data_IF_822238366466
#
_entry.id   IF_822238366466
#
_cell.length_a   1.000
_cell.length_b   1.000
_cell.length_c   1.000
_cell.angle_alpha   90.00
_cell.angle_beta   90.00
_cell.angle_gamma   90.00
#
_symmetry.space_group_name_H-M   'P 1'
#
loop_
_entity.id
_entity.type
_entity.pdbx_description
1 polymer ?
#
# COMPACT_ATOMS: atom_id res chain seq x y z
N UNK A 1 -7.51 46.10 -2.46
CA UNK A 1 -9.08 46.53 -2.85
C UNK A 1 -9.47 44.87 -2.85
N UNK A 2 -9.97 44.27 -1.68
CA UNK A 2 -10.30 43.43 -1.18
C UNK A 2 -8.70 42.12 -1.42
N UNK A 3 -8.41 41.10 -0.76
CA UNK A 3 -9.11 40.60 0.72
C UNK A 3 -9.91 39.65 0.60
N UNK A 4 -10.00 38.43 0.06
CA UNK A 4 -10.88 37.25 0.45
C UNK A 4 -10.08 36.09 1.63
N UNK A 5 -10.96 36.44 2.75
CA UNK A 5 -10.89 35.97 3.90
C UNK A 5 -11.68 34.87 3.93
N UNK A 6 -11.00 33.68 4.61
CA UNK A 6 -11.68 32.66 5.14
C UNK A 6 -12.61 31.51 4.28
N UNK A 7 -12.65 30.72 3.66
CA UNK A 7 -12.98 29.49 3.11
C UNK A 7 -12.61 28.51 4.17
N UNK A 8 -13.96 28.58 5.02
CA UNK A 8 -14.50 27.59 5.95
C UNK A 8 -14.55 26.27 5.29
N UNK A 9 -12.97 25.73 4.97
CA UNK A 9 -13.15 23.89 5.16
C UNK A 9 -13.96 23.43 6.02
N UNK A 10 -15.28 23.30 6.00
CA UNK A 10 -16.18 22.35 6.87
C UNK A 10 -15.56 21.13 7.04
N UNK A 11 -14.53 20.80 7.96
CA UNK A 11 -13.84 19.54 8.83
C UNK A 11 -15.41 18.78 9.36
N UNK A 12 -15.80 17.74 8.32
CA UNK A 12 -17.04 17.35 8.64
C UNK A 12 -15.99 15.97 9.95
N UNK A 13 -15.76 16.48 11.37
CA UNK A 13 -14.62 15.90 11.79
C UNK A 13 -16.14 14.76 12.94
N UNK A 14 -16.67 13.47 12.27
CA UNK A 14 -16.91 12.44 12.83
C UNK A 14 -15.75 11.58 13.40
N UNK A 15 -15.37 11.50 14.69
CA UNK A 15 -14.72 10.33 15.48
C UNK A 15 -15.19 8.73 14.70
N UNK A 16 -13.94 8.47 14.07
CA UNK A 16 -14.02 7.12 13.59
C UNK A 16 -13.67 6.22 14.41
N UNK A 17 -14.17 6.18 15.54
CA UNK A 17 -13.66 5.44 17.11
C UNK A 17 -15.03 4.26 17.02
N UNK A 18 -15.91 4.27 15.87
CA UNK A 18 -17.15 3.53 16.37
C UNK A 18 -16.87 2.76 14.97
N UNK A 19 -16.44 1.07 15.30
CA UNK A 19 -16.35 0.27 14.04
C UNK A 19 -17.34 0.12 12.80
N UNK A 20 -16.63 -0.12 11.55
CA UNK A 20 -17.52 -0.44 10.55
C UNK A 20 -18.86 -1.08 10.38
N UNK A 21 -19.59 -0.76 11.56
CA UNK A 21 -21.04 -1.57 11.13
C UNK A 21 -21.32 -2.36 10.08
N UNK A 22 -20.85 -4.10 9.82
CA UNK A 22 -21.77 -4.41 8.84
C UNK A 22 -23.24 -4.22 8.38
N UNK A 23 -23.82 -3.67 7.21
CA UNK A 23 -25.12 -3.67 7.22
C UNK A 23 -25.43 -5.36 6.44
N UNK A 24 -26.50 -5.55 6.78
CA UNK A 24 -27.44 -7.05 6.47
C UNK A 24 -27.28 -7.57 5.18
N UNK A 25 -26.90 -6.76 4.59
CA UNK A 25 -26.87 -7.11 2.93
C UNK A 25 -26.21 -6.14 2.00
N UNK A 26 -24.59 -6.01 2.60
CA UNK A 26 -23.63 -5.37 1.41
C UNK A 26 -24.18 -6.08 0.23
N UNK A 27 -24.32 -5.32 -1.36
CA UNK A 27 -24.40 -5.54 -2.23
C UNK A 27 -23.87 -5.97 -3.16
N UNK A 28 -22.08 -5.47 -2.31
CA UNK A 28 -20.78 -6.03 -3.01
C UNK A 28 -20.16 -6.88 -1.74
N UNK A 29 -19.38 -7.89 -2.04
CA UNK A 29 -18.48 -8.61 -0.88
C UNK A 29 -17.76 -8.18 0.02
N UNK A 30 -18.48 -7.95 0.98
CA UNK A 30 -17.54 -7.15 2.20
C UNK A 30 -16.91 -8.20 2.99
N UNK A 31 -15.15 -8.71 3.53
CA UNK A 31 -14.99 -9.69 4.22
C UNK A 31 -15.38 -9.75 5.31
N UNK A 32 -15.69 -8.25 5.84
CA UNK A 32 -15.65 -8.02 7.61
C UNK A 32 -17.53 -8.30 7.45
N UNK A 33 -18.03 -8.68 6.53
CA UNK A 33 -19.42 -9.26 7.09
C UNK A 33 -19.66 -10.04 7.26
N UNK A 34 -18.89 -11.10 6.37
CA UNK A 34 -19.60 -12.17 5.80
C UNK A 34 -18.24 -13.42 5.97
N UNK A 35 -18.27 -14.18 6.95
CA UNK A 35 -17.68 -15.24 7.84
C UNK A 35 -16.87 -16.21 6.87
N UNK A 36 -17.79 -16.42 5.60
CA UNK A 36 -17.51 -17.43 4.60
C UNK A 36 -16.74 -16.88 3.40
N UNK A 37 -16.09 -15.49 3.46
CA UNK A 37 -15.66 -14.98 2.22
C UNK A 37 -13.83 -14.53 2.47
N UNK A 38 -12.90 -15.11 1.47
CA UNK A 38 -11.98 -15.38 1.66
C UNK A 38 -10.72 -14.09 1.19
N UNK A 39 -11.21 -12.56 0.57
CA UNK A 39 -11.22 -11.41 -0.18
C UNK A 39 -11.95 -10.63 -0.18
N UNK A 40 -11.75 -9.58 -0.51
CA UNK A 40 -12.82 -8.68 -0.93
C UNK A 40 -13.32 -8.69 -2.30
N UNK A 41 -14.06 -8.47 -3.25
CA UNK A 41 -14.34 -8.22 -4.41
C UNK A 41 -15.20 -6.88 -4.73
N UNK A 42 -15.36 -6.48 -6.14
CA UNK A 42 -15.99 -5.26 -6.02
C UNK A 42 -15.79 -4.39 -7.42
N UNK A 43 -14.36 -3.63 -7.03
CA UNK A 43 -13.66 -3.81 -8.16
C UNK A 43 -13.18 -4.45 -9.29
N UNK A 44 -13.23 -4.06 -10.57
CA UNK A 44 -12.93 -5.55 -11.27
C UNK A 44 -11.65 -5.91 -11.51
N UNK A 45 -11.33 -7.63 -11.96
CA UNK A 45 -9.88 -8.31 -11.99
C UNK A 45 -9.44 -8.34 -10.06
N UNK A 46 -9.86 -7.45 -9.33
CA UNK A 46 -9.70 -7.95 -8.04
C UNK A 46 -9.48 -9.32 -7.46
N UNK A 47 -10.37 -9.99 -7.59
CA UNK A 47 -11.05 -11.08 -7.53
C UNK A 47 -10.10 -12.19 -7.98
N UNK A 48 -9.82 -12.28 -8.92
CA UNK A 48 -8.91 -13.34 -9.84
C UNK A 48 -7.54 -13.15 -9.16
N UNK A 49 -7.15 -11.67 -8.99
CA UNK A 49 -6.13 -11.40 -8.39
C UNK A 49 -5.48 -11.74 -6.81
N UNK A 50 -6.43 -11.96 -6.02
CA UNK A 50 -6.51 -12.19 -4.76
C UNK A 50 -5.90 -14.20 -4.87
N UNK A 51 -7.00 -14.41 -5.62
CA UNK A 51 -6.90 -16.28 -5.49
C UNK A 51 -5.74 -16.27 -6.00
N UNK A 52 -5.34 -15.26 -7.40
CA UNK A 52 -3.92 -15.74 -7.65
C UNK A 52 -2.64 -15.72 -6.51
N UNK A 53 -2.60 -15.30 -5.50
CA UNK A 53 -2.12 -14.97 -4.28
C UNK A 53 -2.32 -15.86 -3.56
N UNK A 54 -3.47 -16.44 -2.99
CA UNK A 54 -3.93 -17.83 -2.48
C UNK A 54 -3.14 -18.84 -3.22
N UNK A 55 -3.20 -19.04 -4.82
CA UNK A 55 -2.44 -20.38 -5.16
C UNK A 55 -1.28 -20.13 -5.06
N UNK A 56 -0.29 -19.13 -5.07
CA UNK A 56 1.28 -19.47 -4.47
C UNK A 56 1.34 -19.56 -2.91
N UNK A 57 0.06 -19.25 -2.07
CA UNK A 57 0.28 -19.16 -0.77
C UNK A 57 0.41 -20.36 -0.62
N UNK A 58 -0.48 -21.60 -1.09
CA UNK A 58 -0.66 -23.14 -1.20
C UNK A 58 0.66 -23.37 -1.93
N UNK A 59 0.94 -23.39 -2.72
CA UNK A 59 2.11 -24.13 -3.36
C UNK A 59 3.26 -23.69 -2.74
N UNK A 60 3.52 -22.59 -1.87
CA UNK A 60 4.54 -22.36 -0.96
C UNK A 60 4.19 -22.90 0.30
N UNK A 61 3.04 -23.04 0.56
CA UNK A 61 3.37 -24.00 2.13
C UNK A 61 3.18 -25.80 2.36
N UNK A 62 2.60 -25.59 1.00
CA UNK A 62 2.79 -27.33 0.44
C UNK A 62 4.32 -27.89 0.54
N UNK A 63 5.24 -26.94 -0.76
CA UNK A 63 6.41 -27.23 -0.80
C UNK A 63 7.25 -26.78 0.78
N UNK A 64 7.32 -26.65 1.32
CA UNK A 64 7.75 -25.84 2.23
C UNK A 64 7.45 -27.10 3.76
N UNK A 65 6.30 -27.70 3.94
CA UNK A 65 5.80 -28.21 4.99
C UNK A 65 5.53 -29.72 4.99
N UNK A 66 4.74 -30.27 3.31
CA UNK A 66 4.24 -31.78 3.37
C UNK A 66 5.59 -32.34 3.00
N UNK A 67 5.69 -33.40 3.24
CA UNK A 67 6.49 -34.41 3.45
C UNK A 67 5.96 -35.98 2.07
N UNK A 68 6.63 -37.10 1.60
CA UNK A 68 6.44 -37.25 0.76
C UNK A 68 5.32 -38.84 1.61
N UNK A 69 5.39 -38.75 2.96
CA UNK A 69 4.71 -39.48 3.97
C UNK A 69 3.67 -38.77 4.37
N UNK A 70 3.39 -37.29 4.38
CA UNK A 70 2.62 -36.69 4.97
C UNK A 70 2.26 -35.50 4.37
N UNK A 71 1.18 -35.29 3.92
CA UNK A 71 0.17 -33.66 3.31
C UNK A 71 -0.52 -33.05 4.53
N UNK A 72 0.41 -32.28 4.52
CA UNK A 72 -0.49 -31.27 5.65
C UNK A 72 -0.83 -29.89 4.71
N UNK A 73 -0.65 -29.53 3.61
CA UNK A 73 -1.37 -28.82 2.77
C UNK A 73 -2.05 -29.42 1.60
N UNK A 74 -3.09 -29.79 1.94
CA UNK A 74 -4.16 -30.45 0.74
C UNK A 74 -5.19 -29.38 0.00
N UNK A 75 -4.88 -27.98 0.18
CA UNK A 75 -6.18 -27.03 0.10
C UNK A 75 -6.08 -27.08 -1.64
N UNK A 76 -7.07 -26.25 -2.06
CA UNK A 76 -6.94 -26.46 -3.31
C UNK A 76 -8.01 -24.78 -3.54
N UNK A 77 -7.07 -23.85 -4.20
CA UNK A 77 -7.68 -22.26 -3.86
C UNK A 77 -8.47 -22.37 -5.11
N UNK A 78 -9.69 -22.46 -5.16
CA UNK A 78 -10.72 -22.42 -6.24
C UNK A 78 -11.69 -20.59 -5.93
N UNK A 79 -11.95 -20.17 -7.16
CA UNK A 79 -12.59 -19.12 -7.55
C UNK A 79 -14.16 -19.42 -7.95
N UNK A 80 -14.93 -19.57 -6.72
CA UNK A 80 -16.39 -19.52 -6.87
C UNK A 80 -17.42 -18.27 -7.12
N UNK A 81 -16.73 -17.39 -6.76
CA UNK A 81 -17.79 -16.21 -6.86
C UNK A 81 -17.19 -14.86 -6.86
N UNK A 82 -15.63 -14.65 -7.44
CA UNK A 82 -14.87 -14.41 -8.43
C UNK A 82 -15.28 -14.95 -10.14
N UNK A 83 -16.43 -15.36 -10.17
CA UNK A 83 -16.26 -15.42 -11.95
C UNK A 83 -15.59 -14.70 -12.72
N UNK A 84 -14.72 -14.38 -13.70
CA UNK A 84 -14.51 -13.51 -13.93
C UNK A 84 -15.60 -12.94 -15.33
N UNK A 85 -16.31 -12.28 -14.97
CA UNK A 85 -17.24 -12.01 -15.86
C UNK A 85 -16.01 -10.74 -17.52
N UNK A 86 -16.40 -10.46 -18.36
CA UNK A 86 -16.03 -10.01 -19.18
C UNK A 86 -14.82 -8.52 -18.74
N UNK A 87 -15.84 -8.18 -18.01
CA UNK A 87 -15.42 -6.78 -17.17
C UNK A 87 -14.13 -7.19 -16.32
N UNK A 88 -14.02 -7.84 -15.82
CA UNK A 88 -12.84 -8.83 -15.34
C UNK A 88 -11.32 -9.49 -16.39
N UNK A 89 -11.86 -9.52 -17.29
CA UNK A 89 -10.84 -9.62 -18.27
C UNK A 89 -10.19 -8.66 -19.04
N UNK A 90 -10.84 -7.69 -19.33
CA UNK A 90 -10.67 -6.52 -19.80
C UNK A 90 -10.25 -5.55 -18.94
N UNK A 91 -10.02 -5.61 -17.84
CA UNK A 91 -8.98 -5.18 -16.70
C UNK A 91 -7.90 -5.91 -16.31
N UNK A 92 -6.64 -5.15 -16.93
CA UNK A 92 -5.40 -5.18 -16.97
C UNK A 92 -4.01 -5.83 -16.18
N UNK A 93 -5.38 -5.63 -14.92
CA UNK A 93 -4.82 -6.41 -13.54
C UNK A 93 -5.20 -8.18 -13.33
N UNK A 94 -6.12 -8.42 -14.53
CA UNK A 94 -6.28 -10.17 -14.33
C UNK A 94 -5.11 -10.30 -15.75
N UNK A 95 -5.36 -9.75 -16.56
CA UNK A 95 -3.86 -10.15 -17.46
C UNK A 95 -2.76 -10.38 -16.95
N UNK A 96 -2.28 -9.40 -16.23
CA UNK A 96 -1.18 -9.43 -14.96
C UNK A 96 -1.33 -10.55 -14.31
N UNK A 97 -2.16 -10.78 -13.48
CA UNK A 97 -2.58 -12.28 -12.64
C UNK A 97 -2.46 -13.68 -13.52
N UNK A 98 -3.04 -13.22 -14.96
CA UNK A 98 -3.04 -14.95 -15.16
C UNK A 98 -1.53 -15.10 -15.82
N UNK A 99 -1.11 -14.05 -16.64
CA UNK A 99 0.46 -14.12 -16.62
C UNK A 99 1.47 -14.69 -15.36
N UNK A 100 1.51 -14.01 -14.22
CA UNK A 100 1.93 -14.45 -13.28
C UNK A 100 1.61 -16.00 -13.08
N UNK A 101 0.19 -16.19 -12.90
CA UNK A 101 -0.48 -17.56 -12.53
C UNK A 101 0.50 -18.79 -13.74
N UNK A 102 0.17 -18.29 -14.53
CA UNK A 102 1.07 -18.76 -15.60
C UNK A 102 2.35 -19.28 -15.80
N UNK A 103 3.15 -18.10 -15.20
CA UNK A 103 4.80 -18.11 -14.96
C UNK A 103 5.13 -18.46 -13.43
N UNK A 104 4.62 -18.77 -12.68
CA UNK A 104 4.59 -19.80 -11.55
C UNK A 104 4.10 -21.22 -11.35
N UNK A 105 3.46 -21.42 -12.53
CA UNK A 105 2.89 -23.13 -12.37
C UNK A 105 1.70 -23.32 -11.51
N UNK A 106 0.93 -22.09 -11.50
CA UNK A 106 -0.05 -22.51 -10.16
C UNK A 106 -1.01 -23.35 -10.28
N UNK A 107 -0.68 -25.06 -10.89
CA UNK A 107 -1.61 -25.98 -11.67
C UNK A 107 -3.03 -26.37 -10.16
N UNK A 108 -2.94 -25.54 -8.96
CA UNK A 108 -4.16 -25.99 -8.14
C UNK A 108 -5.19 -24.92 -7.81
N UNK A 109 -4.84 -23.76 -9.09
CA UNK A 109 -5.93 -22.92 -9.18
C UNK A 109 -6.97 -23.03 -9.79
N UNK A 110 -8.23 -23.24 -9.85
CA UNK A 110 -8.99 -23.40 -10.76
C UNK A 110 -10.32 -21.80 -10.99
N UNK A 111 -10.56 -21.64 -12.00
CA UNK A 111 -11.45 -20.17 -12.10
C UNK A 111 -12.56 -20.36 -13.23
N UNK A 112 -13.63 -20.25 -12.91
CA UNK A 112 -14.79 -20.68 -13.82
C UNK A 112 -14.98 -19.08 -14.44
N UNK A 113 -15.13 -19.51 -15.82
CA UNK A 113 -15.54 -18.08 -17.01
C UNK A 113 -16.99 -18.11 -17.05
N UNK A 114 -17.68 -16.66 -17.01
CA UNK A 114 -19.44 -17.10 -17.37
C UNK A 114 -19.58 -16.38 -18.72
N UNK A 115 -19.19 -17.14 -19.94
CA UNK A 115 -18.64 -16.39 -20.83
C UNK A 115 -20.93 -16.37 -21.65
N UNK A 116 -21.14 -15.32 -20.49
CA UNK A 116 -22.51 -14.77 -21.29
C UNK A 116 -22.75 -14.19 -22.49
N UNK A 117 -21.19 -13.92 -23.44
CA UNK A 117 -21.30 -12.97 -24.54
C UNK A 117 -22.08 -11.68 -24.30
N UNK A 118 -21.84 -10.64 -23.11
CA UNK A 118 -22.20 -9.99 -23.04
C UNK A 118 -20.71 -9.11 -23.13
N UNK A 119 -20.01 -8.52 -23.73
CA UNK A 119 -18.86 -8.04 -24.04
C UNK A 119 -17.72 -9.08 -24.24
N UNK A 120 -16.65 -8.52 -24.69
CA UNK A 120 -15.76 -9.30 -26.09
C UNK A 120 -14.39 -9.90 -24.78
N UNK A 121 -14.31 -10.80 -26.13
CA UNK A 121 -12.95 -11.84 -26.49
C UNK A 121 -12.48 -12.06 -24.82
N UNK A 122 -11.30 -13.33 -24.81
CA UNK A 122 -10.57 -13.56 -23.28
C UNK A 122 -9.32 -14.30 -24.04
N UNK A 123 -7.95 -14.42 -23.44
CA UNK A 123 -7.12 -14.93 -24.06
C UNK A 123 -6.46 -16.19 -23.42
N UNK A 124 -5.60 -16.87 -24.28
CA UNK A 124 -4.89 -18.44 -24.49
C UNK A 124 -5.04 -19.07 -22.81
N UNK A 125 -5.82 -19.54 -22.14
CA UNK A 125 -5.82 -20.59 -21.52
C UNK A 125 -6.12 -21.94 -21.74
N UNK A 126 -6.11 -22.88 -21.39
CA UNK A 126 -6.97 -24.45 -21.47
C UNK A 126 -8.10 -23.74 -20.67
N UNK A 127 -9.54 -23.64 -21.23
CA UNK A 127 -10.45 -23.17 -21.47
C UNK A 127 -11.37 -24.53 -21.77
N UNK A 128 -12.25 -24.87 -20.43
CA UNK A 128 -13.09 -25.97 -20.72
C UNK A 128 -14.58 -25.39 -21.26
N UNK A 129 -15.26 -25.87 -22.33
CA UNK A 129 -16.33 -25.20 -22.60
C UNK A 129 -17.47 -25.98 -22.15
N UNK A 130 -18.19 -25.86 -20.83
CA UNK A 130 -19.52 -26.14 -20.38
C UNK A 130 -20.59 -25.43 -21.75
N UNK A 131 -21.35 -26.28 -22.20
CA UNK A 131 -22.22 -25.44 -23.37
C UNK A 131 -23.27 -24.76 -22.44
N UNK A 132 -24.18 -25.52 -21.19
CA UNK A 132 -24.95 -25.28 -20.97
C UNK A 132 -25.07 -25.18 -19.37
N UNK A 133 -24.36 -24.01 -18.04
CA UNK A 133 -23.89 -24.19 -17.44
C UNK A 133 -25.52 -23.96 -16.31
N UNK A 134 -26.36 -23.80 -16.54
CA UNK A 134 -27.45 -23.27 -16.16
C UNK A 134 -28.53 -24.40 -15.24
N UNK A 135 -28.21 -25.78 -16.16
CA UNK A 135 -29.24 -27.27 -15.92
C UNK A 135 -28.44 -28.00 -15.14
N UNK A 136 -27.35 -28.07 -15.77
CA UNK A 136 -26.32 -29.64 -15.45
C UNK A 136 -25.09 -29.57 -14.69
N UNK A 137 -25.35 -29.89 -13.93
CA UNK A 137 -24.58 -30.01 -12.68
C UNK A 137 -23.29 -31.13 -13.13
N UNK A 138 -23.57 -31.99 -13.71
CA UNK A 138 -22.98 -33.15 -13.74
C UNK A 138 -21.52 -32.60 -15.12
N UNK A 139 -22.19 -31.92 -16.11
CA UNK A 139 -20.99 -31.20 -16.89
C UNK A 139 -19.85 -30.08 -16.11
N UNK A 140 -20.38 -29.54 -15.22
CA UNK A 140 -20.09 -28.93 -14.39
C UNK A 140 -18.76 -29.64 -12.88
N UNK A 141 -19.08 -30.46 -12.70
CA UNK A 141 -18.39 -31.91 -11.80
C UNK A 141 -17.41 -32.76 -12.78
N UNK A 142 -17.62 -32.81 -14.16
CA UNK A 142 -17.01 -33.72 -15.43
C UNK A 142 -15.56 -32.36 -15.02
N UNK A 143 -16.08 -31.12 -15.65
CA UNK A 143 -15.07 -30.39 -15.97
C UNK A 143 -13.88 -29.78 -14.96
N UNK A 144 -14.53 -29.81 -13.82
CA UNK A 144 -13.75 -29.93 -12.64
C UNK A 144 -12.77 -30.99 -12.02
N UNK A 145 -13.33 -32.34 -12.73
CA UNK A 145 -12.60 -33.39 -13.04
C UNK A 145 -11.31 -33.57 -13.64
N UNK A 146 -11.57 -33.09 -14.74
CA UNK A 146 -10.85 -32.43 -16.33
C UNK A 146 -9.61 -31.43 -15.60
N UNK A 147 -9.67 -30.12 -15.00
CA UNK A 147 -9.56 -29.15 -14.70
C UNK A 147 -8.44 -29.39 -13.74
N UNK A 148 -8.76 -30.88 -12.66
CA UNK A 148 -8.09 -31.34 -11.50
C UNK A 148 -7.11 -32.16 -12.49
N UNK A 149 -7.50 -32.90 -13.84
CA UNK A 149 -6.42 -33.62 -14.06
C UNK A 149 -5.26 -33.42 -15.07
N UNK A 150 -5.69 -32.06 -15.77
CA UNK A 150 -4.48 -31.17 -16.52
C UNK A 150 -3.51 -30.83 -15.91
N UNK A 151 -2.63 -31.59 -15.43
CA UNK A 151 -1.44 -30.94 -14.66
C UNK A 151 -0.23 -30.13 -15.74
N UNK A 152 -0.17 -30.03 -17.32
CA UNK A 152 0.38 -29.96 -18.17
C UNK A 152 -0.49 -28.17 -18.75
N UNK A 153 -0.94 -27.94 -17.77
CA UNK A 153 -1.02 -26.12 -18.74
C UNK A 153 -2.37 -25.53 -17.76
N UNK A 154 -1.23 -24.19 -17.45
CA UNK A 154 -0.20 -23.94 -17.49
C UNK A 154 0.83 -24.01 -16.61
N UNK A 155 1.99 -24.59 -16.98
CA UNK A 155 2.80 -25.09 -16.69
C UNK A 155 4.77 -24.21 -16.87
N UNK A 156 4.94 -23.70 -15.83
CA UNK A 156 6.43 -23.28 -16.18
C UNK A 156 7.15 -23.68 -14.49
N UNK A 157 7.55 -24.62 -14.63
CA UNK A 157 8.70 -24.88 -13.19
C UNK A 157 9.52 -24.22 -12.90
N UNK A 158 9.06 -22.92 -12.05
CA UNK A 158 10.14 -22.55 -11.03
C UNK A 158 10.08 -23.47 -9.62
N UNK A 159 11.17 -24.14 -9.97
CA UNK A 159 12.05 -25.18 -9.06
C UNK A 159 12.02 -25.16 -7.50
N UNK A 160 11.90 -23.87 -6.81
CA UNK A 160 12.25 -23.40 -5.54
C UNK A 160 10.78 -22.44 -5.14
N UNK A 161 9.37 -23.27 -4.83
CA UNK A 161 8.59 -23.06 -4.66
C UNK A 161 8.72 -22.79 -3.18
N UNK A 162 9.54 -23.56 -1.95
CA UNK A 162 10.33 -22.80 -0.49
C UNK A 162 10.73 -21.30 -0.79
N UNK A 163 10.79 -20.82 -1.96
CA UNK A 163 11.31 -19.51 -1.75
C UNK A 163 10.72 -18.60 -1.08
N UNK A 164 11.36 -17.45 -0.56
CA UNK A 164 10.28 -16.12 -0.38
C UNK A 164 10.89 -14.92 -0.70
N UNK A 165 11.31 -15.10 -2.01
CA UNK A 165 11.75 -13.92 -2.50
C UNK A 165 10.54 -14.12 -3.99
N UNK A 166 9.70 -13.39 -4.24
CA UNK A 166 8.82 -13.04 -5.79
C UNK A 166 9.03 -12.19 -6.17
N UNK A 167 9.00 -12.20 -7.45
CA UNK A 167 9.81 -12.00 -8.76
C UNK A 167 8.67 -11.19 -9.44
N UNK A 168 7.89 -10.25 -9.41
CA UNK A 168 6.44 -9.89 -10.15
C UNK A 168 6.72 -8.87 -11.49
N UNK A 169 7.92 -8.83 -11.66
CA UNK A 169 8.03 -8.20 -12.82
C UNK A 169 7.43 -6.86 -12.77
N UNK A 170 7.35 -5.65 -13.50
CA UNK A 170 6.43 -4.60 -14.17
C UNK A 170 5.44 -4.32 -14.04
N UNK A 171 4.47 -5.36 -12.76
CA UNK A 171 3.53 -5.81 -13.13
C UNK A 171 2.97 -5.51 -11.29
N UNK A 172 2.71 -3.79 -11.69
CA UNK A 172 2.44 -3.31 -10.00
C UNK A 172 1.11 -3.12 -9.29
N UNK A 173 0.04 -3.70 -10.15
CA UNK A 173 -1.27 -3.73 -9.53
C UNK A 173 -1.41 -5.06 -8.86
N UNK A 174 -1.23 -6.08 -10.21
CA UNK A 174 -1.00 -7.47 -9.53
C UNK A 174 -0.38 -7.78 -8.00
N UNK A 175 0.60 -7.26 -8.15
CA UNK A 175 1.30 -7.06 -7.11
C UNK A 175 1.02 -6.78 -5.53
N UNK A 176 0.55 -5.73 -5.75
CA UNK A 176 -0.58 -5.56 -4.21
C UNK A 176 -1.98 -6.52 -4.06
N UNK A 177 -2.67 -6.63 -4.94
CA UNK A 177 -3.73 -7.92 -5.30
C UNK A 177 -3.67 -9.23 -4.44
N UNK A 178 -2.28 -9.53 -5.17
CA UNK A 178 -1.27 -10.92 -4.39
C UNK A 178 -0.76 -10.53 -3.10
N UNK A 179 -0.23 -9.71 -2.28
CA UNK A 179 -0.23 -9.22 -1.00
C UNK A 179 -1.54 -9.56 -0.22
N UNK A 180 -2.42 -8.57 -0.73
CA UNK A 180 -3.95 -8.63 -0.23
C UNK A 180 -4.62 -10.23 0.43
N UNK A 181 -4.38 -11.05 -1.02
CA UNK A 181 -4.59 -12.30 -0.57
C UNK A 181 -3.58 -13.52 -0.19
N UNK A 182 -2.30 -13.03 -0.01
CA UNK A 182 -1.89 -13.50 0.93
C UNK A 182 -2.40 -13.55 2.26
N UNK A 183 -2.08 -11.91 3.08
CA UNK A 183 -2.27 -11.77 4.14
C UNK A 183 -3.88 -12.21 4.55
N UNK A 184 -4.92 -12.05 3.94
CA UNK A 184 -6.81 -12.60 4.06
C UNK A 184 -6.44 -13.87 4.52
N UNK A 185 -5.47 -14.70 4.15
CA UNK A 185 -5.48 -16.22 4.06
C UNK A 185 -4.75 -16.41 4.70
N UNK A 186 -3.46 -16.37 4.87
CA UNK A 186 -2.25 -16.68 5.72
C UNK A 186 -1.48 -16.01 6.51
N UNK A 187 -2.62 -15.44 7.78
CA UNK A 187 -1.87 -14.32 9.07
C UNK A 187 -0.43 -14.63 9.22
N UNK A 188 -0.37 -16.26 9.39
CA UNK A 188 1.40 -16.80 9.27
C UNK A 188 2.15 -16.39 8.51
N UNK A 189 1.81 -15.85 7.24
CA UNK A 189 2.67 -14.99 6.66
C UNK A 189 2.46 -13.06 6.55
N UNK A 190 3.68 -12.27 6.48
CA UNK A 190 3.81 -11.19 6.12
C UNK A 190 4.61 -10.80 4.55
N UNK A 191 3.62 -10.22 3.95
CA UNK A 191 3.44 -9.53 2.80
C UNK A 191 4.36 -8.88 3.06
N UNK A 192 5.62 -8.13 2.07
CA UNK A 192 5.69 -6.96 1.45
C UNK A 192 6.05 -6.53 0.46
N UNK A 193 5.63 -5.86 -0.54
CA UNK A 193 6.09 -5.43 -1.84
C UNK A 193 6.51 -3.90 -2.44
N UNK A 194 7.08 -3.89 -3.45
CA UNK A 194 8.12 -3.17 -3.41
C UNK A 194 8.26 -2.04 -4.84
N UNK A 195 8.45 -1.08 -4.76
CA UNK A 195 8.23 0.21 -6.30
C UNK A 195 8.79 1.12 -5.92
N UNK A 196 8.62 2.08 -7.07
CA UNK A 196 8.57 3.87 -6.55
C UNK A 196 7.82 4.64 -6.46
N UNK A 197 7.60 5.50 -5.59
CA UNK A 197 6.51 5.67 -4.75
C UNK A 197 5.50 6.62 -5.92
N UNK A 198 6.09 7.06 -6.81
CA UNK A 198 5.55 7.68 -8.39
C UNK A 198 4.32 6.91 -8.95
N UNK A 199 4.97 5.48 -8.91
CA UNK A 199 4.24 4.38 -9.62
C UNK A 199 3.12 3.83 -8.81
N UNK A 200 2.65 4.19 -7.58
CA UNK A 200 1.54 3.80 -6.80
C UNK A 200 0.13 3.76 -7.44
N UNK A 201 -0.03 4.70 -8.29
CA UNK A 201 -1.52 5.44 -8.80
C UNK A 201 -1.91 4.16 -9.43
N UNK A 202 -0.86 3.29 -10.49
CA UNK A 202 -1.06 2.18 -10.90
C UNK A 202 -2.07 1.60 -10.53
N UNK A 203 -2.00 1.45 -8.97
CA UNK A 203 -1.96 0.51 -8.27
C UNK A 203 -3.05 0.83 -6.60
N UNK A 204 -3.36 1.70 -6.74
CA UNK A 204 -4.11 2.59 -5.72
C UNK A 204 -5.21 2.21 -4.84
N UNK A 205 -6.23 1.59 -6.20
CA UNK A 205 -7.14 0.70 -5.72
C UNK A 205 -6.98 -0.26 -5.34
N UNK A 206 -5.88 -1.46 -5.17
CA UNK A 206 -5.63 -2.41 -4.19
C UNK A 206 -4.98 -1.93 -3.22
N UNK A 207 -4.56 -1.15 -2.71
CA UNK A 207 -3.94 -0.45 -1.61
C UNK A 207 -5.44 -0.02 -0.61
N UNK A 208 -6.26 0.34 -1.52
CA UNK A 208 -7.69 0.85 -0.55
C UNK A 208 -8.11 -0.33 -0.67
N UNK A 209 -8.20 -1.65 -1.38
CA UNK A 209 -8.36 -2.98 -0.76
C UNK A 209 -8.21 -3.20 0.70
N UNK A 210 -6.54 -3.18 0.70
CA UNK A 210 -5.57 -3.30 1.83
C UNK A 210 -6.16 -3.09 3.20
N UNK A 211 -6.43 -1.44 2.94
CA UNK A 211 -7.51 -0.90 3.93
C UNK A 211 -8.40 -1.23 4.41
N UNK A 212 -9.66 -1.48 3.47
CA UNK A 212 -10.87 -2.18 3.63
C UNK A 212 -11.14 -3.17 4.31
N UNK A 213 -9.97 -4.27 3.47
CA UNK A 213 -9.92 -5.52 3.97
C UNK A 213 -9.26 -5.82 5.51
N UNK A 214 -8.67 -4.52 6.15
CA UNK A 214 -7.69 -4.39 7.23
C UNK A 214 -6.23 -5.65 6.88
N UNK A 215 -5.91 -5.44 5.53
CA UNK A 215 -5.41 -6.45 5.29
C UNK A 215 -3.63 -5.46 5.73
N UNK A 216 -2.79 -5.89 6.59
CA UNK A 216 -1.85 -5.23 6.99
C UNK A 216 -0.75 -6.12 6.05
N UNK A 217 -0.21 -5.33 4.58
CA UNK A 217 0.94 -5.42 4.19
C UNK A 217 1.43 -4.20 4.13
N UNK A 218 2.95 -4.77 4.43
CA UNK A 218 3.63 -3.66 4.16
C UNK A 218 4.63 -3.15 2.73
N UNK A 219 4.13 -1.99 2.31
CA UNK A 219 4.62 -1.41 1.11
C UNK A 219 5.53 -0.62 1.02
N UNK A 220 6.76 -0.98 0.72
CA UNK A 220 7.99 -0.22 0.48
C UNK A 220 8.19 1.00 -0.91
N UNK A 221 8.37 1.93 -0.61
CA UNK A 221 7.81 2.94 -1.65
C UNK A 221 9.43 4.13 -1.55
N UNK A 222 10.30 3.56 -2.99
CA UNK A 222 11.08 4.45 -2.41
C UNK A 222 11.25 5.35 -4.17
N UNK A 223 12.56 6.18 -3.47
CA UNK A 223 12.34 7.87 -4.55
C UNK A 223 11.07 8.56 -4.52
N UNK A 224 11.21 8.97 -2.75
CA UNK A 224 9.32 9.58 -2.45
C UNK A 224 9.27 11.30 -2.32
N UNK A 225 10.40 11.40 -3.10
CA UNK A 225 10.60 13.09 -3.36
C UNK A 225 10.69 13.47 -5.00
N UNK A 226 11.11 14.72 -5.31
CA UNK A 226 11.56 15.82 -6.17
C UNK A 226 13.42 15.11 -5.55
N UNK A 227 13.78 14.73 -4.86
CA UNK A 227 15.18 14.47 -4.53
C UNK A 227 15.53 13.19 -4.98
N UNK A 228 14.72 12.24 -6.32
CA UNK A 228 15.30 11.83 -6.72
C UNK A 228 16.18 12.29 -8.12
N UNK A 229 16.07 13.73 -8.42
CA UNK A 229 16.83 14.13 -9.59
C UNK A 229 16.37 13.89 -10.69
N UNK A 230 17.07 13.66 -11.66
CA UNK A 230 17.27 13.79 -12.97
C UNK A 230 16.13 13.27 -13.77
N UNK A 231 15.48 12.13 -13.38
CA UNK A 231 14.43 11.02 -14.04
C UNK A 231 13.02 12.32 -13.97
N UNK A 232 12.80 13.17 -13.19
CA UNK A 232 12.10 14.52 -13.73
C UNK A 232 10.50 14.26 -12.77
N UNK A 233 9.31 15.02 -13.48
CA UNK A 233 8.30 14.98 -13.11
C UNK A 233 7.50 13.83 -13.31
N UNK A 234 7.47 13.15 -14.60
CA UNK A 234 7.32 11.66 -14.50
C UNK A 234 7.36 10.66 -13.28
N UNK A 235 8.53 11.10 -12.69
CA UNK A 235 9.15 9.91 -11.89
C UNK A 235 8.84 10.73 -9.99
N UNK A 236 8.51 12.19 -10.40
CA UNK A 236 9.08 12.32 -9.10
C UNK A 236 7.44 12.57 -8.15
N UNK A 237 7.10 12.17 -7.00
CA UNK A 237 5.94 11.94 -6.53
C UNK A 237 6.02 13.65 -5.98
N UNK A 238 4.81 14.11 -6.01
CA UNK A 238 4.54 15.63 -5.30
C UNK A 238 3.11 15.17 -4.38
N UNK A 239 1.95 14.63 -5.01
CA UNK A 239 0.58 15.00 -4.05
C UNK A 239 0.39 13.82 -3.26
N UNK A 240 1.23 12.58 -3.68
CA UNK A 240 1.48 11.65 -3.02
C UNK A 240 1.22 10.79 -1.74
N UNK A 241 1.69 11.70 -1.08
CA UNK A 241 1.84 11.74 0.53
C UNK A 241 0.59 11.97 1.27
N UNK A 242 -0.36 13.33 0.84
CA UNK A 242 -1.61 13.40 0.70
C UNK A 242 -2.88 12.73 0.47
N UNK A 243 -2.56 12.36 -0.64
CA UNK A 243 -3.37 10.99 -0.98
C UNK A 243 -3.64 9.87 -0.53
N UNK A 244 -2.49 9.54 -0.02
CA UNK A 244 -2.77 8.45 1.41
C UNK A 244 -2.64 8.88 3.14
N UNK A 245 -2.59 10.08 3.41
CA UNK A 245 -3.30 10.49 4.55
C UNK A 245 -4.00 11.06 4.53
N UNK A 246 -5.05 11.32 3.48
CA UNK A 246 -6.83 11.01 2.88
C UNK A 246 -7.36 9.85 3.17
N UNK A 247 -6.88 8.88 2.76
CA UNK A 247 -7.07 7.28 2.24
C UNK A 247 -7.38 6.57 3.90
N UNK A 248 -8.79 5.92 4.19
CA UNK A 248 -9.12 6.15 6.01
C UNK A 248 -8.37 4.29 5.89
N UNK A 249 -7.62 4.06 7.31
CA UNK A 249 -7.29 2.49 7.72
C UNK A 249 -5.85 2.56 7.09
N UNK A 250 -5.06 3.47 7.14
CA UNK A 250 -3.86 3.22 6.54
C UNK A 250 -2.50 4.06 7.50
N UNK A 251 -1.46 3.53 7.66
CA UNK A 251 -0.24 4.10 8.03
C UNK A 251 0.34 4.44 6.91
N UNK A 252 0.58 5.85 7.03
CA UNK A 252 1.58 6.94 5.92
C UNK A 252 2.60 7.11 6.84
N UNK A 253 4.15 6.02 6.47
CA UNK A 253 5.08 6.09 7.50
C UNK A 253 6.05 7.01 6.44
N UNK A 254 7.03 7.59 6.63
CA UNK A 254 7.57 8.98 5.84
C UNK A 254 8.95 9.09 6.89
N UNK A 255 9.93 8.16 7.16
CA UNK A 255 11.10 8.38 8.30
C UNK A 255 12.26 9.10 7.25
N UNK A 256 13.56 9.46 8.50
CA UNK A 256 14.21 10.57 8.10
C UNK A 256 15.33 9.60 7.98
N UNK A 257 15.85 8.97 9.26
CA UNK A 257 16.75 8.48 9.03
C UNK A 257 16.83 6.35 8.74
N UNK A 258 17.87 5.91 9.75
CA UNK A 258 17.98 4.86 9.96
C UNK A 258 17.37 3.80 11.21
N UNK A 259 17.05 4.97 12.02
CA UNK A 259 16.18 4.26 13.05
C UNK A 259 14.85 5.08 13.38
N UNK A 260 14.49 5.85 12.36
CA UNK A 260 12.89 5.99 11.88
C UNK A 260 12.77 5.11 11.27
N UNK A 261 13.47 4.55 10.29
CA UNK A 261 13.34 3.93 9.14
C UNK A 261 13.02 2.05 10.17
N UNK A 262 13.84 1.72 11.01
CA UNK A 262 13.77 0.44 11.86
C UNK A 262 12.64 0.22 12.43
N UNK A 263 11.69 1.80 13.55
CA UNK A 263 10.76 1.56 13.83
C UNK A 263 9.33 1.82 12.60
N UNK A 264 9.50 1.91 11.77
CA UNK A 264 8.78 2.61 10.20
C UNK A 264 8.17 0.56 9.88
N UNK A 265 9.24 0.02 9.83
CA UNK A 265 9.83 -1.92 10.17
C UNK A 265 8.86 -2.55 11.47
N UNK A 266 9.46 -1.91 12.04
CA UNK A 266 8.66 -2.61 13.10
C UNK A 266 7.76 -2.29 13.80
N UNK A 267 6.98 -1.23 13.50
CA UNK A 267 4.95 -0.70 13.43
C UNK A 267 4.72 -1.31 12.04
N UNK A 268 5.46 -1.56 10.98
CA UNK A 268 4.85 -2.41 9.70
C UNK A 268 4.41 -3.97 10.08
N UNK A 269 5.46 -4.28 10.81
CA UNK A 269 5.26 -5.66 11.26
C UNK A 269 4.55 -6.02 11.98
N UNK A 270 4.17 -5.50 13.25
CA UNK A 270 3.18 -5.78 14.55
C UNK A 270 2.21 -4.96 13.92
N UNK A 271 1.73 -4.05 13.03
CA UNK A 271 0.41 -3.78 12.51
C UNK A 271 -0.21 -4.85 11.55
N UNK A 272 -1.08 -5.47 12.23
CA UNK A 272 -1.45 -6.31 11.32
C UNK A 272 -3.06 -6.53 10.78
N UNK A 273 -3.31 -5.48 10.96
CA UNK A 273 -4.67 -4.97 10.50
C UNK A 273 -5.22 -3.20 9.56
N UNK A 274 -3.97 -2.58 9.77
CA UNK A 274 -3.93 -1.32 8.60
C UNK A 274 -2.79 -1.50 7.26
N UNK A 275 -2.47 -1.73 6.24
CA UNK A 275 -1.28 -1.34 5.52
C UNK A 275 -0.39 -0.22 5.59
N UNK A 276 0.95 -1.02 5.64
CA UNK A 276 1.70 0.24 5.86
C UNK A 276 2.89 0.85 4.98
N UNK A 277 2.32 1.70 4.55
CA UNK A 277 2.95 2.39 3.37
C UNK A 277 4.61 3.14 4.13
N UNK A 278 5.40 2.53 3.46
CA UNK A 278 6.75 2.99 4.08
C UNK A 278 7.84 3.87 2.88
N UNK A 279 7.67 5.09 2.57
CA UNK A 279 8.09 6.13 1.70
C UNK A 279 9.46 6.17 1.72
N UNK A 280 10.55 5.73 1.35
CA UNK A 280 12.15 5.93 1.33
C UNK A 280 12.64 6.58 0.46
N UNK A 281 14.11 7.44 0.62
CA UNK A 281 14.87 8.22 -0.54
C UNK A 281 15.64 7.67 -1.71
N UNK A 282 16.08 8.40 -2.62
CA UNK A 282 16.79 7.74 -3.22
C UNK A 282 18.66 8.41 -2.63
N UNK A 283 18.56 9.61 -2.27
CA UNK A 283 19.41 10.16 -1.85
C UNK A 283 19.61 9.70 -0.26
N UNK A 284 21.21 9.72 0.07
CA UNK A 284 22.11 9.68 1.47
C UNK A 284 20.74 10.40 2.65
N UNK A 285 20.47 10.25 4.11
CA UNK A 285 20.42 10.94 4.79
C UNK A 285 21.40 10.64 6.10
N UNK A 286 21.40 11.47 7.37
CA UNK A 286 22.17 11.42 8.35
C UNK A 286 21.70 10.96 9.45
N UNK A 287 22.04 10.38 10.39
CA UNK A 287 21.48 10.02 11.67
C UNK A 287 21.00 11.02 11.95
N UNK A 288 20.10 11.34 12.97
CA UNK A 288 19.68 12.18 13.93
C UNK A 288 19.75 12.13 14.90
N UNK A 289 20.75 12.73 15.97
CA UNK A 289 20.87 12.52 17.58
C UNK A 289 19.45 12.47 18.29
N UNK A 290 18.18 12.39 17.79
CA UNK A 290 16.65 12.31 18.56
C UNK A 290 15.68 11.72 17.91
N UNK A 291 16.15 10.88 16.82
CA UNK A 291 15.17 9.92 16.50
C UNK A 291 15.34 8.59 17.57
N UNK A 292 13.82 7.69 17.56
CA UNK A 292 13.93 6.88 18.36
C UNK A 292 12.90 5.85 17.39
N UNK A 293 12.78 4.53 17.87
CA UNK A 293 11.95 3.41 17.12
C UNK A 293 10.55 3.80 18.06
N UNK A 294 10.80 4.15 19.09
CA UNK A 294 9.57 4.32 20.29
C UNK A 294 8.84 5.37 19.40
N UNK A 295 9.65 6.77 18.72
CA UNK A 295 8.85 7.84 18.85
C UNK A 295 8.64 7.73 17.44
N UNK A 296 8.75 6.37 16.67
CA UNK A 296 7.96 6.46 15.37
C UNK A 296 6.56 5.79 15.36
N UNK A 297 6.48 5.37 16.79
CA UNK A 297 5.02 4.19 17.38
C UNK A 297 4.23 5.31 17.74
N UNK A 298 4.61 6.47 18.31
CA UNK A 298 3.96 8.12 18.53
C UNK A 298 3.76 9.24 17.56
N UNK A 299 4.76 9.75 17.18
CA UNK A 299 5.12 10.34 15.76
C UNK A 299 5.54 11.62 16.46
N UNK A 300 6.86 11.69 16.96
CA UNK A 300 7.16 13.01 17.76
C UNK A 300 8.75 12.74 18.64
N UNK A 301 9.13 13.52 18.35
CA UNK A 301 10.26 13.76 19.84
C UNK A 301 11.03 15.60 20.13
N UNK A 302 10.88 16.23 21.06
CA UNK A 302 10.25 17.90 21.10
C UNK A 302 12.05 18.98 21.52
N UNK A 303 11.24 20.58 21.22
CA UNK A 303 10.14 21.35 21.80
C UNK A 303 10.45 22.92 21.13
N UNK A 304 9.43 23.42 20.49
CA UNK A 304 9.13 24.84 19.36
C UNK A 304 9.09 24.98 18.21
N UNK A 305 7.49 24.29 17.88
CA UNK A 305 7.22 23.77 16.32
C UNK A 305 7.96 24.61 14.86
N UNK A 306 8.81 23.60 14.74
CA UNK A 306 9.10 23.39 13.27
C UNK A 306 8.76 21.88 12.79
N UNK A 307 8.15 21.66 12.23
CA UNK A 307 7.57 20.13 11.64
C UNK A 307 8.43 19.78 9.84
N UNK A 308 9.11 18.92 10.17
CA UNK A 308 9.97 18.23 9.34
C UNK A 308 8.97 16.63 8.92
N UNK A 309 9.22 16.14 7.99
CA UNK A 309 9.00 14.78 7.69
C UNK A 309 10.26 14.12 7.13
N UNK A 310 10.41 13.59 6.82
CA UNK A 310 11.88 12.45 5.91
C UNK A 310 12.95 13.28 5.81
N UNK A 311 13.40 13.07 4.43
CA UNK A 311 14.46 14.47 4.51
C UNK A 311 14.27 15.68 4.64
N UNK A 312 13.42 16.13 4.92
CA UNK A 312 12.95 17.96 4.82
C UNK A 312 13.62 18.02 6.81
N UNK A 313 13.29 16.61 7.01
CA UNK A 313 13.88 16.93 8.61
C UNK A 313 15.35 17.16 9.01
N UNK A 314 16.27 16.92 7.98
CA UNK A 314 17.68 17.55 8.04
C UNK A 314 17.61 19.17 8.37
N UNK A 315 16.68 19.44 7.38
CA UNK A 315 16.91 21.18 7.13
C UNK A 315 15.81 21.88 7.97
N UNK A 316 14.87 21.22 8.70
CA UNK A 316 14.23 21.67 9.80
C UNK A 316 15.80 22.12 11.26
N UNK A 317 16.12 20.38 11.60
CA UNK A 317 17.39 20.79 12.16
C UNK A 317 18.10 21.62 12.03
N UNK A 318 18.81 22.25 11.10
CA UNK A 318 19.44 23.49 10.50
C UNK A 318 19.32 24.55 10.92
N UNK A 319 17.85 24.82 10.37
CA UNK A 319 17.14 25.80 10.45
C UNK A 319 17.10 26.03 12.30
N UNK A 320 16.56 25.16 12.94
CA UNK A 320 16.69 25.11 14.65
C UNK A 320 17.73 25.90 15.10
N UNK A 321 19.12 25.16 14.69
CA UNK A 321 20.39 25.76 15.26
C UNK A 321 20.75 27.10 14.37
N UNK A 322 20.31 27.16 13.52
CA UNK A 322 20.39 28.93 13.02
C UNK A 322 19.39 29.70 14.06
N UNK A 323 18.40 29.44 14.68
CA UNK A 323 17.44 30.23 15.08
C UNK A 323 17.95 30.25 16.63
N UNK A 324 18.35 29.06 17.46
CA UNK A 324 18.49 29.21 18.81
C UNK A 324 17.80 29.57 19.72
N UNK A 325 17.37 28.33 20.42
CA UNK A 325 16.22 28.30 21.46
C UNK A 325 15.00 28.39 21.92
N UNK A 326 14.75 29.09 20.86
CA UNK A 326 13.20 29.53 20.16
C UNK A 326 13.25 28.52 19.17
N UNK A 327 13.40 27.05 19.23
CA UNK A 327 12.97 26.46 18.09
C UNK A 327 13.45 24.97 17.86
N UNK A 328 12.10 24.29 17.78
CA UNK A 328 12.15 22.47 17.39
C UNK A 328 12.61 21.75 16.69
N UNK A 329 12.97 20.51 16.47
CA UNK A 329 11.94 20.10 15.09
C UNK A 329 11.40 19.16 15.87
N UNK A 330 10.09 19.16 15.26
CA UNK A 330 9.30 17.82 15.10
C UNK A 330 9.44 16.76 14.21
N UNK A 331 9.30 15.98 14.30
CA UNK A 331 9.62 14.46 13.42
C UNK A 331 7.74 14.27 13.23
N UNK A 332 7.10 14.18 12.15
CA UNK A 332 5.73 13.83 12.09
C UNK A 332 5.88 12.40 11.27
N UNK A 333 6.37 11.19 11.93
CA UNK A 333 6.78 10.42 10.59
C UNK A 333 5.75 9.78 10.15
N UNK A 334 3.99 9.81 10.49
CA UNK A 334 2.82 9.31 10.42
C UNK A 334 1.99 10.15 11.17
N UNK A 335 1.02 11.13 10.06
CA UNK A 335 -0.27 11.18 10.85
C UNK A 335 -1.21 10.62 11.70
N UNK A 336 -0.91 9.51 11.05
CA UNK A 336 -2.22 8.73 11.89
C UNK A 336 -1.82 7.64 12.65
N UNK A 337 -1.03 7.72 13.14
CA UNK A 337 -0.56 7.16 14.79
C UNK A 337 -0.09 8.51 15.65
N UNK A 338 0.10 9.80 15.43
CA UNK A 338 0.28 10.79 16.14
C UNK A 338 -1.46 11.22 16.40
N UNK A 339 -2.74 11.31 15.67
CA UNK A 339 -3.94 11.56 15.90
C UNK A 339 -4.55 10.16 16.55
N UNK A 340 -4.12 9.04 17.03
CA UNK A 340 -4.01 7.91 17.63
C UNK A 340 -3.77 8.22 18.86
N UNK A 341 -2.65 9.33 19.28
CA UNK A 341 -2.36 9.58 20.83
C UNK A 341 -3.13 9.97 21.50
N UNK A 342 -3.07 10.18 22.45
CA UNK A 342 -3.92 10.74 23.90
C UNK A 342 -3.51 12.42 23.70
N UNK A 343 -4.69 13.52 24.14
CA UNK A 343 -4.93 14.50 24.20
C UNK A 343 -3.80 15.62 24.90
N UNK A 344 -3.04 15.10 26.19
CA UNK A 344 -1.64 15.41 26.85
C UNK A 344 -1.17 14.61 26.11
N UNK A 345 -0.79 13.88 25.01
CA UNK A 345 0.31 13.54 24.23
C UNK A 345 0.66 14.59 23.49
N UNK A 346 -0.67 14.88 22.45
CA UNK A 346 -0.31 15.87 21.23
C UNK A 346 -0.49 17.30 21.53
N UNK A 347 -1.13 17.74 22.88
CA UNK A 347 -0.45 18.92 23.32
C UNK A 347 1.02 19.02 23.80
N UNK A 348 1.61 17.97 24.74
CA UNK A 348 3.12 18.22 24.69
C UNK A 348 3.77 18.25 23.41
N UNK A 349 3.71 18.02 22.28
CA UNK A 349 3.80 17.63 20.65
C UNK A 349 3.70 19.02 19.89
N UNK A 350 2.29 19.48 20.05
CA UNK A 350 1.98 20.86 18.90
C UNK A 350 1.72 22.17 19.95
N UNK A 351 1.54 22.54 21.35
CA UNK A 351 1.48 23.02 22.63
C UNK A 351 -0.01 23.89 21.75
N UNK A 352 -1.16 24.15 22.14
CA UNK A 352 -2.34 24.77 21.36
C UNK A 352 -1.68 26.39 21.60
N UNK A 353 -0.97 27.04 22.95
CA UNK A 353 -0.61 28.17 22.81
C UNK A 353 0.29 28.61 22.11
N UNK A 354 1.32 27.90 21.29
CA UNK A 354 2.10 28.00 20.22
C UNK A 354 1.68 28.25 18.92
N UNK A 355 1.07 29.32 18.04
CA UNK A 355 0.90 29.72 16.72
C UNK A 355 1.81 29.72 15.86
N UNK A 356 2.83 30.12 16.03
CA UNK A 356 3.56 30.01 14.92
C UNK A 356 3.92 28.70 14.87
N UNK A 357 4.16 28.23 13.90
CA UNK A 357 4.63 26.87 13.01
C UNK A 357 4.78 26.63 11.71
N UNK A 358 6.25 26.11 11.58
CA UNK A 358 5.98 26.11 10.34
C UNK A 358 6.35 24.31 9.89
N UNK A 359 5.50 24.28 8.62
CA UNK A 359 5.97 22.49 8.19
C UNK A 359 6.94 22.74 6.74
N UNK A 360 7.35 21.48 6.92
CA UNK A 360 8.33 21.81 5.20
C UNK A 360 8.41 19.57 5.49
N UNK A 361 8.07 19.94 3.65
CA UNK A 361 7.39 18.67 3.47
C UNK A 361 7.82 18.68 1.55
N UNK A 362 8.80 17.44 1.38
CA UNK A 362 8.75 17.50 -0.07
C UNK A 362 7.75 17.20 -1.02
N UNK A 363 6.80 17.98 -1.23
CA UNK A 363 5.19 18.02 -1.74
C UNK A 363 5.03 19.47 -2.37
N UNK A 364 4.16 19.87 -3.17
CA UNK A 364 3.83 20.65 -3.87
C UNK A 364 2.67 21.25 -3.48
N UNK A 365 2.59 22.68 -2.88
CA UNK A 365 1.75 23.82 -2.38
C UNK A 365 0.33 23.50 -3.71
N UNK A 366 0.80 23.56 -5.04
CA UNK A 366 0.36 23.73 -6.83
C UNK A 366 1.33 23.47 -7.34
N UNK A 367 1.88 22.45 -8.43
CA UNK A 367 2.29 22.23 -9.67
C UNK A 367 3.42 20.80 -9.63
N UNK A 368 4.09 21.05 -10.77
CA UNK A 368 5.06 19.65 -10.48
C UNK A 368 6.40 20.17 -10.82
N UNK A 369 7.64 18.86 -10.05
CA UNK A 369 8.38 18.58 -10.11
C UNK A 369 9.65 19.37 -11.54
N UNK A 370 10.71 19.09 -11.52
CA UNK A 370 11.47 19.16 -13.13
C UNK A 370 12.84 18.29 -12.97
N UNK A 371 13.54 18.07 -14.16
CA UNK A 371 14.44 17.28 -14.35
C UNK A 371 15.80 18.34 -14.17
N UNK A 372 16.36 17.92 -12.77
CA UNK A 372 17.67 18.36 -12.76
C UNK A 372 18.29 17.46 -11.33
N UNK A 373 19.64 17.95 -11.34
CA UNK A 373 20.13 17.38 -9.93
C UNK A 373 19.25 17.66 -8.61
N UNK A 374 19.57 16.81 -7.76
CA UNK A 374 18.79 17.30 -6.48
C UNK A 374 18.72 18.12 -6.18
N UNK A 375 20.35 18.90 -5.63
CA UNK A 375 20.70 20.20 -4.93
C UNK A 375 20.15 21.24 -5.81
N UNK A 376 20.35 21.49 -7.37
CA UNK A 376 19.23 22.57 -8.26
C UNK A 376 17.90 22.23 -7.65
N UNK A 377 17.00 21.42 -7.86
CA UNK A 377 15.71 20.96 -7.35
C UNK A 377 15.82 21.65 -6.21
N UNK A 378 16.07 21.01 -5.35
CA UNK A 378 15.89 21.51 -3.27
C UNK A 378 16.07 23.19 -3.78
N UNK A 379 16.92 23.68 -4.27
CA UNK A 379 17.23 25.08 -4.25
C UNK A 379 16.59 25.77 -4.56
N UNK A 380 15.89 25.48 -6.00
CA UNK A 380 14.77 26.12 -7.01
C UNK A 380 13.07 26.01 -6.15
N UNK A 381 12.62 24.56 -5.80
CA UNK A 381 11.77 24.61 -4.97
C UNK A 381 11.24 24.93 -3.50
N UNK A 382 12.42 25.93 -2.92
CA UNK A 382 12.56 26.35 -1.91
C UNK A 382 13.17 25.40 -0.42
N UNK A 383 12.97 24.08 -0.84
CA UNK A 383 13.92 23.22 0.06
C UNK A 383 15.26 23.12 0.94
N UNK A 384 15.18 24.47 1.85
CA UNK A 384 16.53 25.34 1.86
C UNK A 384 16.56 25.26 3.50
N UNK A 385 17.34 25.39 4.12
CA UNK A 385 17.25 26.25 5.60
C UNK A 385 16.93 27.70 5.80
N UNK A 386 17.36 28.64 4.61
CA UNK A 386 17.18 29.87 4.46
C UNK A 386 15.73 30.04 4.35
N UNK A 387 15.00 29.24 3.62
CA UNK A 387 13.93 29.44 3.20
C UNK A 387 12.91 29.25 4.58
N UNK A 388 13.35 28.10 5.27
CA UNK A 388 12.45 27.91 6.73
C UNK A 388 12.75 28.64 7.89
N UNK A 389 14.06 29.05 8.08
CA UNK A 389 14.25 30.38 8.43
C UNK A 389 14.00 31.46 8.47
N UNK A 390 13.37 31.93 6.97
CA UNK A 390 12.73 33.12 6.54
C UNK A 390 11.44 32.66 7.19
N UNK A 391 10.76 31.63 6.63
CA UNK A 391 9.10 31.56 7.18
C UNK A 391 9.21 31.44 8.06
N UNK A 392 9.51 31.06 9.29
CA UNK A 392 9.88 31.29 11.28
C UNK A 392 9.71 33.01 10.97
N UNK A 393 10.14 33.27 10.95
CA UNK A 393 10.42 34.57 10.87
C UNK A 393 9.51 36.01 10.44
N UNK A 394 8.69 35.41 9.75
CA UNK A 394 7.33 36.06 9.45
C UNK A 394 5.70 35.15 10.23
N UNK A 395 6.04 34.72 11.04
CA UNK A 395 5.16 33.99 12.10
C UNK A 395 5.56 34.32 13.22
N UNK A 396 6.46 34.62 13.45
CA UNK A 396 7.28 35.62 15.00
C UNK A 396 7.02 37.07 14.61
#
# INVERSE_FOLDING_TARGET
MALLTSSQASFLIRSSSKPFYPLPTDRHHVSLSLRYLSSLSGPLGQGIANVVGLALVEKHLAAKFNKPDCEIVTITPFCRYSIPGDGCQMEGIANEACSLARHWGLGRLIAFYDNNHISINGLGWHVIWVKNGNTWFDEIRAAIKEAKAVKEKPTLIKNTPKERNLRFGVRKYIMRAICNGITCQSPGLIPYCATFFVLKDYMRAAIRLSALSQAGVIYVMTHASIGLGENGPTHQPIEHVASFRAMPNILMLRPADEIETAGAYKVGVENRMKPSILALSKQKLPHLPRTSVEGVEKGDIPDVIMMGTWSELEIAAKAGEKLREEGRVVSLVSWELFVEQSEEYKESVLPSKVSARVSIEGRSTFGFGASAPTDVLYKKFGLSVDAVVAAAKVLC
#
